data_IF_496796310847
#
_entry.id   IF_496796310847
#
_cell.length_a   1.000
_cell.length_b   1.000
_cell.length_c   1.000
_cell.angle_alpha   90.00
_cell.angle_beta   90.00
_cell.angle_gamma   90.00
#
_symmetry.space_group_name_H-M   'P 1'
#
loop_
_entity.id
_entity.type
_entity.pdbx_description
1 polymer ?
#
# COMPACT_ATOMS: atom_id res chain seq x y z
N UNK A 1 15.46 -15.22 -17.59
CA UNK A 1 15.46 -14.31 -18.16
C UNK A 1 15.43 -12.97 -17.33
N UNK A 2 15.87 -11.67 -17.34
CA UNK A 2 15.87 -10.97 -15.90
C UNK A 2 14.49 -10.48 -16.06
N UNK A 3 14.27 -10.08 -14.26
CA UNK A 3 13.19 -9.37 -13.83
C UNK A 3 13.04 -8.11 -13.64
N UNK A 4 12.22 -7.75 -15.17
CA UNK A 4 11.68 -6.58 -15.46
C UNK A 4 10.79 -5.09 -14.15
N UNK A 5 11.56 -4.80 -13.77
CA UNK A 5 11.03 -3.34 -12.64
C UNK A 5 10.50 -2.62 -12.97
N UNK A 6 8.92 -2.35 -12.91
CA UNK A 6 8.18 -1.02 -13.23
C UNK A 6 8.33 0.09 -12.15
N UNK A 7 8.74 0.83 -12.88
CA UNK A 7 9.28 1.64 -11.03
C UNK A 7 8.55 3.28 -11.86
N UNK A 8 8.67 4.53 -11.33
CA UNK A 8 7.91 5.74 -11.47
C UNK A 8 9.28 6.79 -11.46
N UNK A 9 8.47 7.52 -12.08
CA UNK A 9 10.15 9.13 -12.35
C UNK A 9 10.70 9.64 -11.08
N UNK A 10 10.18 8.79 -9.71
CA UNK A 10 10.92 9.32 -8.71
C UNK A 10 12.89 9.26 -8.73
N UNK A 11 13.09 10.85 -8.30
CA UNK A 11 14.67 10.60 -8.72
C UNK A 11 15.59 9.49 -8.04
N UNK A 12 15.45 9.24 -6.43
CA UNK A 12 16.03 7.72 -6.17
C UNK A 12 15.49 6.94 -6.33
N UNK A 13 14.75 6.31 -7.46
CA UNK A 13 14.69 5.11 -8.37
C UNK A 13 15.97 5.06 -9.58
N UNK A 14 16.27 6.15 -9.70
CA UNK A 14 17.24 6.19 -11.11
C UNK A 14 18.72 7.10 -10.59
N UNK A 15 19.63 6.36 -9.39
CA UNK A 15 20.75 6.45 -9.14
C UNK A 15 21.22 5.47 -9.59
N UNK A 16 23.00 5.57 -9.84
CA UNK A 16 23.97 4.33 -10.69
C UNK A 16 24.16 3.17 -10.28
N UNK A 17 23.61 3.24 -8.57
CA UNK A 17 23.88 2.52 -7.85
C UNK A 17 22.04 1.34 -8.18
N UNK A 18 21.45 2.23 -8.70
CA UNK A 18 20.16 1.50 -8.73
C UNK A 18 19.33 1.17 -10.23
N UNK A 19 20.46 1.79 -11.21
CA UNK A 19 20.06 1.23 -12.61
C UNK A 19 20.83 0.48 -13.40
N UNK A 20 21.78 -0.59 -12.00
CA UNK A 20 22.59 -1.68 -12.60
C UNK A 20 21.69 -2.91 -13.02
N UNK A 21 20.13 -2.83 -12.88
CA UNK A 21 19.16 -3.37 -12.87
C UNK A 21 18.27 -3.47 -14.05
N UNK A 22 17.73 -4.18 -14.06
CA UNK A 22 16.82 -3.69 -16.16
C UNK A 22 15.07 -3.51 -15.48
N UNK A 23 15.22 -2.03 -15.30
CA UNK A 23 14.28 -0.94 -14.84
C UNK A 23 12.96 -0.49 -16.36
N UNK A 24 11.89 -0.78 -16.57
CA UNK A 24 10.92 -0.31 -16.78
C UNK A 24 10.72 1.08 -16.24
N UNK A 25 10.75 1.91 -17.19
CA UNK A 25 10.33 3.83 -16.29
C UNK A 25 8.87 3.95 -16.48
N UNK A 26 7.80 4.37 -15.77
CA UNK A 26 6.75 4.59 -16.11
C UNK A 26 6.61 6.24 -16.49
N UNK A 27 5.59 6.71 -17.44
CA UNK A 27 6.32 8.09 -17.81
C UNK A 27 5.98 8.82 -16.98
N UNK A 28 6.41 10.25 -16.50
CA UNK A 28 5.96 11.40 -16.02
C UNK A 28 4.39 11.39 -15.84
N UNK A 29 3.49 11.59 -14.65
CA UNK A 29 2.53 11.62 -15.18
C UNK A 29 1.61 10.59 -14.92
N UNK A 30 1.85 9.43 -15.48
CA UNK A 30 0.67 8.36 -16.29
C UNK A 30 1.01 7.22 -14.61
N UNK A 31 1.68 7.51 -13.76
CA UNK A 31 2.31 6.35 -12.72
C UNK A 31 0.80 6.15 -12.38
N UNK A 32 -0.14 6.86 -11.92
CA UNK A 32 -1.80 6.69 -11.42
C UNK A 32 -2.87 5.47 -12.17
N UNK A 33 -2.07 5.58 -13.52
CA UNK A 33 -2.91 4.71 -14.33
C UNK A 33 -1.84 3.01 -15.53
N UNK A 34 -0.28 3.87 -15.18
CA UNK A 34 0.05 2.76 -15.71
C UNK A 34 1.32 2.49 -14.89
N UNK A 35 1.28 2.13 -13.81
CA UNK A 35 1.47 0.99 -12.49
C UNK A 35 1.07 0.56 -11.80
N UNK A 36 0.82 -0.95 -11.87
CA UNK A 36 0.26 -1.62 -10.91
C UNK A 36 -0.38 -1.30 -9.48
N UNK A 37 1.06 -1.16 -8.98
CA UNK A 37 0.88 -0.80 -7.25
C UNK A 37 0.14 0.56 -7.36
N UNK A 38 0.27 1.17 -7.93
CA UNK A 38 -1.27 2.80 -8.03
C UNK A 38 -2.39 2.96 -8.85
N UNK A 39 -2.64 1.59 -10.15
CA UNK A 39 -3.68 1.58 -10.47
C UNK A 39 -4.74 1.06 -10.02
N UNK A 40 -3.89 -0.12 -9.10
CA UNK A 40 -4.82 -1.02 -8.77
C UNK A 40 -4.49 -1.75 -7.33
N UNK A 41 -3.60 -2.12 -6.68
CA UNK A 41 -3.08 -2.04 -5.90
C UNK A 41 -3.61 -1.70 -3.95
N UNK A 42 -3.14 -0.66 -4.30
CA UNK A 42 -2.71 0.54 -3.25
C UNK A 42 -4.58 0.72 -2.92
N UNK A 43 -5.38 0.83 -4.01
CA UNK A 43 -6.62 1.00 -3.85
C UNK A 43 -7.22 0.06 -2.47
N UNK A 44 -7.56 -1.12 -2.78
CA UNK A 44 -7.69 -2.43 -1.89
C UNK A 44 -6.89 -2.26 -0.46
N UNK A 45 -5.69 -2.46 -0.83
CA UNK A 45 -5.04 -2.38 0.29
C UNK A 45 -4.57 -1.04 0.94
N UNK A 46 -5.41 0.17 0.76
CA UNK A 46 -5.53 1.01 1.85
C UNK A 46 -6.80 1.02 2.55
N UNK A 47 -7.88 0.64 1.29
CA UNK A 47 -9.19 0.27 2.08
C UNK A 47 -9.25 -0.59 3.11
N UNK A 48 -8.61 -1.76 3.06
CA UNK A 48 -8.46 -2.97 4.48
C UNK A 48 -8.23 -1.96 5.44
N UNK A 49 -6.42 -1.27 5.31
CA UNK A 49 -5.89 -0.24 6.15
C UNK A 49 -7.02 0.19 7.09
N UNK A 50 -7.69 0.87 6.43
CA UNK A 50 -8.69 1.88 6.40
C UNK A 50 -9.71 1.04 7.63
N UNK A 51 -10.32 -0.26 6.95
CA UNK A 51 -11.08 -0.80 7.88
C UNK A 51 -10.46 -1.27 9.16
N UNK A 52 -9.39 -1.68 9.18
CA UNK A 52 -8.41 -2.28 10.74
C UNK A 52 -8.66 -0.91 11.50
N UNK A 53 -7.69 0.01 10.78
CA UNK A 53 -7.98 1.65 11.64
C UNK A 53 -9.71 2.05 12.31
N UNK A 54 -10.39 1.73 11.62
CA UNK A 54 -11.78 2.22 11.87
C UNK A 54 -12.39 1.06 13.67
N UNK A 55 -11.96 -0.14 12.94
CA UNK A 55 -12.06 -1.23 14.05
C UNK A 55 -11.28 -0.40 15.32
N UNK A 56 -9.82 -0.67 15.27
CA UNK A 56 -9.41 0.11 16.31
C UNK A 56 -10.23 1.34 17.45
N UNK A 57 -10.65 2.34 16.07
CA UNK A 57 -11.12 3.26 16.91
C UNK A 57 -12.32 2.91 17.67
N UNK A 58 -12.92 2.02 17.00
CA UNK A 58 -14.07 1.73 17.76
C UNK A 58 -14.07 0.53 18.78
N UNK A 59 -13.08 -0.20 18.60
CA UNK A 59 -12.53 -0.57 20.07
C UNK A 59 -11.93 0.10 21.58
N UNK A 60 -11.90 1.75 20.91
CA UNK A 60 -11.04 2.80 22.01
C UNK A 60 -12.26 2.97 22.54
N UNK A 61 -13.36 3.53 21.86
CA UNK A 61 -14.35 3.79 21.98
C UNK A 61 -15.63 3.13 22.98
N UNK A 62 -15.48 1.97 22.94
CA UNK A 62 -16.19 0.69 23.59
C UNK A 62 -15.72 0.70 25.35
N UNK A 63 -14.26 0.98 24.88
CA UNK A 63 -13.03 1.15 26.30
C UNK A 63 -13.15 2.30 26.96
N UNK A 64 -13.74 2.84 26.49
CA UNK A 64 -13.88 4.68 27.40
C UNK A 64 -14.53 4.56 28.57
N UNK A 65 -14.10 5.29 29.42
CA UNK A 65 -14.93 5.30 30.68
C UNK A 65 -15.11 6.55 30.35
N UNK A 66 -17.24 6.76 30.63
CA UNK A 66 -17.05 7.79 29.93
C UNK A 66 -17.17 9.12 31.03
N UNK A 67 -16.90 8.83 32.23
CA UNK A 67 -16.65 10.15 33.23
C UNK A 67 -15.50 10.61 32.63
N UNK A 68 -14.39 10.28 31.54
CA UNK A 68 -13.16 11.00 31.37
C UNK A 68 -13.14 11.15 30.30
N UNK A 69 -12.60 12.13 29.84
CA UNK A 69 -12.69 12.79 28.33
C UNK A 69 -11.50 11.89 27.58
N UNK A 70 -12.27 11.61 26.83
CA UNK A 70 -11.63 10.57 25.91
C UNK A 70 -10.31 10.85 25.05
N UNK A 71 -9.20 10.16 25.21
CA UNK A 71 -7.69 10.36 24.63
C UNK A 71 -7.67 9.39 23.92
N UNK A 72 -7.71 9.64 22.30
CA UNK A 72 -7.11 8.77 21.26
C UNK A 72 -5.72 8.28 21.86
N UNK A 73 -5.69 7.13 21.58
CA UNK A 73 -3.97 6.09 21.38
C UNK A 73 -3.85 5.86 20.19
N UNK A 74 -3.14 6.05 19.48
CA UNK A 74 -1.98 6.00 18.60
C UNK A 74 -1.90 4.42 18.81
N UNK A 75 -1.85 3.54 17.25
CA UNK A 75 -1.14 1.99 17.44
C UNK A 75 0.13 2.52 17.28
N UNK A 76 0.81 1.36 17.82
CA UNK A 76 2.47 1.15 17.38
C UNK A 76 3.11 0.91 16.27
N UNK A 77 4.18 0.93 16.04
CA UNK A 77 4.66 0.57 14.62
C UNK A 77 4.60 -0.99 14.73
N UNK A 78 4.32 -1.19 15.58
CA UNK A 78 4.37 -3.35 15.70
C UNK A 78 2.62 -3.49 15.07
N UNK A 79 1.63 -2.64 15.55
CA UNK A 79 0.43 -3.19 15.25
C UNK A 79 0.43 -2.55 13.76
N UNK A 80 0.57 -1.37 13.08
CA UNK A 80 0.74 -1.28 11.80
C UNK A 80 1.33 -1.94 11.08
N UNK A 81 2.22 -2.65 11.17
CA UNK A 81 3.62 -3.12 10.58
C UNK A 81 2.46 -4.93 10.20
N UNK A 82 1.75 -5.14 11.57
CA UNK A 82 0.60 -6.65 11.07
C UNK A 82 -0.61 -5.69 10.86
N UNK A 83 -0.95 -5.27 10.53
CA UNK A 83 -1.96 -4.27 9.91
C UNK A 83 -1.63 -4.53 8.17
N UNK A 84 -0.60 -3.87 7.69
CA UNK A 84 -0.14 -3.84 6.36
C UNK A 84 0.28 -5.44 6.22
N UNK A 85 1.00 -5.91 6.48
CA UNK A 85 1.00 -7.77 6.64
C UNK A 85 0.25 -8.27 6.32
N UNK A 86 -1.28 -8.34 7.22
CA UNK A 86 -2.32 -8.89 7.17
C UNK A 86 -3.46 -8.42 5.82
N UNK A 87 -3.23 -6.90 6.01
CA UNK A 87 -4.41 -6.40 4.46
C UNK A 87 -3.63 -6.91 3.38
N UNK A 88 -1.83 -6.89 3.30
CA UNK A 88 -1.60 -7.57 2.14
C UNK A 88 -1.89 -9.07 1.88
N UNK A 89 -1.82 -9.68 2.76
CA UNK A 89 -1.77 -11.32 2.59
C UNK A 89 -3.41 -11.65 1.59
N UNK A 90 -4.22 -10.88 2.51
CA UNK A 90 -5.61 -10.80 2.32
C UNK A 90 -5.72 -10.35 0.92
N UNK A 91 -5.36 -10.01 0.21
CA UNK A 91 -5.46 -9.61 -1.38
C UNK A 91 -5.21 -10.89 -1.68
N UNK A 92 -6.77 -11.16 -2.74
CA UNK A 92 -6.59 -12.29 -3.62
C UNK A 92 -5.38 -12.07 -4.60
N UNK A 93 -4.43 -12.89 -5.05
CA UNK A 93 -3.60 -12.95 -6.30
C UNK A 93 -4.23 -12.36 -7.56
N UNK A 94 -5.37 -12.37 -7.87
CA UNK A 94 -6.35 -11.66 -8.70
C UNK A 94 -6.17 -10.29 -9.16
N UNK A 95 -6.33 -9.82 -7.77
CA UNK A 95 -6.03 -8.33 -7.56
C UNK A 95 -4.52 -8.03 -8.39
N UNK A 96 -3.58 -8.41 -7.45
CA UNK A 96 -1.73 -8.44 -8.39
C UNK A 96 -1.90 -8.86 -10.21
N UNK A 97 -2.69 -9.88 -10.35
CA UNK A 97 -2.36 -9.97 -12.13
C UNK A 97 -3.35 -9.62 -13.37
N UNK A 98 -4.59 -8.33 -12.14
CA UNK A 98 -5.24 -7.80 -12.96
C UNK A 98 -4.61 -6.55 -12.99
N UNK A 99 -4.08 -6.12 -11.80
CA UNK A 99 -3.18 -4.90 -12.14
C UNK A 99 -2.11 -4.87 -12.98
N UNK A 100 -1.12 -6.02 -13.25
CA UNK A 100 -0.69 -5.73 -14.79
C UNK A 100 -1.48 -5.86 -16.00
N UNK A 101 -2.25 -6.78 -16.25
CA UNK A 101 -3.17 -6.63 -17.23
C UNK A 101 -4.01 -5.15 -17.29
N UNK A 102 -4.84 -4.29 -16.23
CA UNK A 102 -4.70 -3.37 -16.50
C UNK A 102 -3.76 -2.36 -17.26
N UNK A 103 -2.21 -2.44 -16.56
CA UNK A 103 -1.46 -1.36 -16.77
C UNK A 103 -0.99 -1.78 -18.65
N UNK A 104 -1.72 -2.95 -19.00
CA UNK A 104 -0.93 -3.43 -20.52
C UNK A 104 0.15 -4.22 -20.42
N UNK A 105 0.73 -4.58 -19.45
CA UNK A 105 1.67 -5.29 -18.79
C UNK A 105 1.86 -7.20 -19.08
#
# INVERSE_FOLDING_TARGET
>A
KPVLLLWDDFSGHWSKEVIQWELLKVSPGATSVCQPAYATWNGPLKARLRLLWIEDLKAQLLERDPAIAFKLKPPTRAEICNWVSSAWKGMPASIISGGYRKCHL
#
